data_IF_096106313421
#
_entry.id   IF_096106313421
#
_cell.length_a   1.000
_cell.length_b   1.000
_cell.length_c   1.000
_cell.angle_alpha   90.00
_cell.angle_beta   90.00
_cell.angle_gamma   90.00
#
_symmetry.space_group_name_H-M   'P 1'
#
loop_
_entity.id
_entity.type
_entity.pdbx_description
1 polymer ?
#
# COMPACT_ATOMS: atom_id res chain seq x y z
N UNK A 1 68.95 37.49 22.86
CA UNK A 1 68.25 36.23 23.07
C UNK A 1 66.46 36.33 23.37
N UNK A 2 66.57 37.99 24.01
CA UNK A 2 64.82 38.24 23.97
C UNK A 2 63.79 37.88 22.79
N UNK A 3 64.64 38.63 21.41
CA UNK A 3 64.02 38.74 20.35
C UNK A 3 63.34 37.38 19.78
N UNK A 4 64.20 36.37 19.68
CA UNK A 4 64.13 35.46 18.71
C UNK A 4 62.52 34.13 19.45
N UNK A 5 62.73 34.26 21.49
CA UNK A 5 61.74 33.81 21.69
C UNK A 5 60.20 34.81 21.49
N UNK A 6 60.31 35.60 20.89
CA UNK A 6 59.02 36.61 20.73
C UNK A 6 58.42 36.07 19.70
N UNK A 7 59.29 36.08 18.38
CA UNK A 7 58.94 35.23 17.19
C UNK A 7 58.32 34.17 17.06
N UNK A 8 58.74 32.98 18.01
CA UNK A 8 58.43 32.07 18.14
C UNK A 8 56.75 31.58 18.80
N UNK A 9 56.98 32.35 19.73
CA UNK A 9 55.56 32.49 20.44
C UNK A 9 54.09 33.20 19.91
N UNK A 10 54.49 34.12 18.70
CA UNK A 10 54.10 34.83 17.43
C UNK A 10 53.17 33.57 16.69
N UNK A 11 54.51 32.88 16.05
CA UNK A 11 54.05 31.72 15.55
C UNK A 11 52.89 30.49 16.00
N UNK A 12 53.27 30.64 17.00
CA UNK A 12 53.21 29.24 17.78
C UNK A 12 50.97 29.90 18.05
N UNK A 13 50.88 30.88 18.90
CA UNK A 13 49.25 31.80 18.69
C UNK A 13 49.10 31.39 17.63
N UNK A 14 49.30 32.32 16.12
CA UNK A 14 49.22 32.27 14.53
C UNK A 14 48.60 30.62 14.07
N UNK A 15 49.19 29.82 14.40
CA UNK A 15 49.16 28.64 14.23
C UNK A 15 47.30 27.42 14.75
N UNK A 16 47.54 27.68 15.98
CA UNK A 16 46.62 27.85 16.68
C UNK A 16 45.26 28.34 16.57
N UNK A 17 45.36 29.56 16.38
CA UNK A 17 44.35 30.14 15.29
C UNK A 17 44.04 29.85 14.18
N UNK A 18 44.71 29.75 13.37
CA UNK A 18 44.39 29.26 11.85
C UNK A 18 43.67 27.75 12.08
N UNK A 19 44.43 26.86 13.00
CA UNK A 19 43.60 25.46 13.34
C UNK A 19 42.17 25.70 13.70
N UNK A 20 41.97 26.13 14.90
CA UNK A 20 40.78 26.69 15.46
C UNK A 20 39.54 27.14 14.44
N UNK A 21 40.10 27.97 13.30
CA UNK A 21 39.19 28.57 12.30
C UNK A 21 38.96 27.48 11.19
N UNK A 22 39.87 27.03 11.07
CA UNK A 22 39.55 25.50 9.76
C UNK A 22 38.77 24.42 10.31
N UNK A 23 39.49 24.09 11.95
CA UNK A 23 38.34 23.34 12.40
C UNK A 23 36.70 24.17 12.65
N UNK A 24 36.46 25.21 12.97
CA UNK A 24 35.33 25.33 12.76
C UNK A 24 34.57 25.61 11.60
N UNK A 25 35.49 26.08 10.32
CA UNK A 25 34.97 26.25 9.04
C UNK A 25 34.38 24.53 8.52
N UNK A 26 35.10 23.20 9.36
CA UNK A 26 35.20 22.48 8.64
C UNK A 26 33.84 21.80 9.99
N UNK A 27 33.71 22.04 10.90
CA UNK A 27 32.31 21.62 12.02
C UNK A 27 30.82 22.35 10.73
N UNK A 28 31.17 23.61 10.76
CA UNK A 28 29.93 24.24 10.19
C UNK A 28 30.04 23.53 8.53
N UNK A 29 30.50 23.34 7.40
CA UNK A 29 30.55 22.72 6.54
C UNK A 29 29.67 21.08 6.28
N UNK A 30 30.33 20.45 7.70
CA UNK A 30 29.81 18.81 8.45
C UNK A 30 28.47 19.26 8.66
N UNK A 31 27.95 19.81 9.75
CA UNK A 31 26.50 20.51 9.77
C UNK A 31 25.53 20.64 8.86
N UNK A 32 25.87 21.63 7.84
CA UNK A 32 25.15 22.21 6.96
C UNK A 32 25.22 20.09 5.57
N UNK A 33 26.13 19.70 5.31
CA UNK A 33 26.11 18.79 4.78
C UNK A 33 25.03 17.55 5.77
N UNK A 34 25.08 17.54 6.75
CA UNK A 34 24.24 16.62 7.53
C UNK A 34 22.67 16.63 7.51
N UNK A 35 22.73 18.53 7.35
CA UNK A 35 21.28 19.07 7.39
C UNK A 35 20.80 18.79 6.09
N UNK A 36 21.27 18.24 4.94
CA UNK A 36 20.97 18.43 3.54
C UNK A 36 20.49 16.90 3.26
N UNK A 37 20.68 15.60 4.28
CA UNK A 37 20.60 14.47 4.07
C UNK A 37 19.42 13.99 4.44
N UNK A 38 18.67 14.75 5.39
CA UNK A 38 17.69 14.19 5.94
C UNK A 38 16.12 15.07 5.12
N UNK A 39 16.41 15.57 3.53
CA UNK A 39 15.43 15.77 2.80
C UNK A 39 14.37 14.53 2.61
N UNK A 40 13.45 13.78 3.93
CA UNK A 40 12.89 12.63 3.64
C UNK A 40 11.19 13.20 2.72
N UNK A 41 11.42 13.18 1.46
CA UNK A 41 10.30 13.56 0.82
C UNK A 41 8.98 12.68 1.89
N UNK A 42 8.67 13.43 2.51
CA UNK A 42 7.26 13.17 2.77
C UNK A 42 6.51 12.20 1.86
N UNK A 43 6.37 10.87 2.10
CA UNK A 43 5.80 10.08 1.56
C UNK A 43 3.97 9.99 1.87
N UNK A 44 3.36 10.79 1.05
CA UNK A 44 1.74 11.22 1.27
C UNK A 44 1.43 9.51 1.16
N UNK A 45 0.72 9.23 2.22
CA UNK A 45 0.19 7.84 1.93
C UNK A 45 -1.60 8.06 2.76
N UNK A 46 -2.40 7.50 1.72
CA UNK A 46 -3.53 7.67 1.85
C UNK A 46 -4.48 6.24 1.90
N UNK A 47 -5.40 5.78 2.62
CA UNK A 47 -6.03 4.63 2.56
C UNK A 47 -7.26 4.53 2.12
N UNK A 48 -7.94 3.80 2.32
CA UNK A 48 -9.26 3.36 1.91
C UNK A 48 -9.75 3.83 3.33
N UNK A 49 -10.21 5.04 3.47
CA UNK A 49 -10.90 5.54 4.44
C UNK A 49 -12.55 5.62 4.54
N UNK A 50 -13.70 5.15 4.59
CA UNK A 50 -14.93 5.01 4.65
C UNK A 50 -15.41 6.11 5.29
N UNK A 51 -14.71 6.98 6.39
CA UNK A 51 -15.15 8.09 6.74
C UNK A 51 -14.76 9.63 5.74
N UNK A 52 -14.09 9.44 4.69
CA UNK A 52 -13.37 10.36 3.44
C UNK A 52 -14.82 10.63 3.01
N UNK A 53 -14.77 12.01 2.30
CA UNK A 53 -15.78 12.34 1.51
C UNK A 53 -15.75 11.99 0.04
N UNK A 54 -16.19 10.80 -0.44
CA UNK A 54 -16.88 10.32 -1.51
C UNK A 54 -17.12 11.11 -2.45
N UNK A 55 -16.79 10.86 -4.26
CA UNK A 55 -17.32 11.48 -4.78
C UNK A 55 -18.04 10.64 -5.94
N UNK A 56 -19.23 10.73 -6.66
CA UNK A 56 -19.59 9.68 -7.52
C UNK A 56 -19.07 10.18 -9.53
N UNK A 57 -18.62 9.38 -10.01
CA UNK A 57 -18.84 10.05 -11.33
C UNK A 57 -19.09 8.66 -12.31
N UNK A 58 -19.81 8.71 -13.44
CA UNK A 58 -19.96 7.90 -14.26
C UNK A 58 -19.82 8.52 -16.06
N UNK A 59 -19.08 7.35 -16.50
CA UNK A 59 -18.43 7.21 -17.92
C UNK A 59 -19.78 6.54 -18.66
N UNK A 60 -20.36 6.68 -19.78
CA UNK A 60 -21.38 5.98 -20.32
C UNK A 60 -21.01 5.83 -21.52
N UNK A 61 -20.84 4.26 -22.12
CA UNK A 61 -20.51 3.85 -23.58
C UNK A 61 -21.61 3.19 -24.45
N UNK A 62 -21.69 2.85 -25.50
CA UNK A 62 -22.00 2.22 -26.22
C UNK A 62 -22.11 0.60 -25.61
N UNK A 63 -22.45 0.08 -26.27
CA UNK A 63 -21.39 -1.91 -25.92
C UNK A 63 -20.58 -1.95 -26.80
N UNK A 64 -19.93 -3.03 -26.23
CA UNK A 64 -18.50 -3.57 -27.31
C UNK A 64 -19.78 -3.82 -28.80
N UNK A 65 -20.87 -4.40 -28.71
CA UNK A 65 -21.32 -5.07 -29.90
C UNK A 65 -21.74 -3.85 -30.78
N UNK A 66 -21.85 -2.85 -30.16
CA UNK A 66 -22.39 -1.38 -30.68
C UNK A 66 -21.23 -0.41 -30.80
N UNK A 67 -20.32 -0.97 -31.16
CA UNK A 67 -18.67 -0.29 -31.18
C UNK A 67 -18.44 0.45 -30.10
N UNK A 68 -18.75 0.23 -28.71
CA UNK A 68 -18.30 0.60 -27.55
C UNK A 68 -18.11 2.21 -27.54
N UNK A 69 -18.60 3.08 -28.22
CA UNK A 69 -18.61 4.56 -28.29
C UNK A 69 -18.61 5.20 -27.37
N UNK A 70 -18.40 6.42 -26.89
CA UNK A 70 -18.68 7.03 -25.23
C UNK A 70 -20.06 7.77 -26.07
N UNK A 71 -20.51 8.05 -24.82
CA UNK A 71 -21.75 8.63 -25.02
C UNK A 71 -21.72 9.85 -24.48
N UNK A 72 -21.49 9.82 -22.99
CA UNK A 72 -21.42 10.96 -22.00
C UNK A 72 -21.14 10.45 -20.82
N UNK A 73 -20.63 11.37 -19.98
CA UNK A 73 -20.06 11.09 -18.67
C UNK A 73 -20.84 12.81 -17.62
N UNK A 74 -21.18 12.07 -16.33
CA UNK A 74 -21.18 13.33 -15.43
C UNK A 74 -21.17 12.85 -14.29
N UNK A 75 -21.18 13.80 -13.22
CA UNK A 75 -21.45 13.56 -11.31
C UNK A 75 -22.45 12.82 -11.45
N UNK A 76 -22.32 11.69 -10.01
CA UNK A 76 -23.73 11.12 -10.11
C UNK A 76 -23.41 10.94 -8.31
N UNK A 77 -24.29 10.40 -7.68
CA UNK A 77 -24.49 10.26 -6.40
C UNK A 77 -23.53 8.89 -5.90
N UNK A 78 -22.92 8.67 -4.61
CA UNK A 78 -22.30 7.74 -4.64
C UNK A 78 -23.37 6.50 -4.34
N UNK A 79 -24.20 6.56 -4.39
CA UNK A 79 -25.30 5.65 -3.65
C UNK A 79 -25.74 5.49 -5.14
N UNK A 80 -26.05 6.18 -6.09
CA UNK A 80 -26.33 6.13 -7.55
C UNK A 80 -25.90 5.11 -8.51
N UNK A 81 -24.52 5.34 -8.27
CA UNK A 81 -23.35 4.59 -8.73
C UNK A 81 -24.11 2.85 -8.18
N UNK A 82 -24.14 2.58 -6.99
CA UNK A 82 -24.48 1.35 -6.45
C UNK A 82 -22.99 1.40 -5.25
N UNK A 83 -22.82 2.40 -5.28
CA UNK A 83 -22.01 2.15 -4.06
C UNK A 83 -22.02 2.68 -2.82
N UNK A 84 -21.72 1.68 -1.67
CA UNK A 84 -22.14 2.10 0.02
C UNK A 84 -20.57 2.13 0.44
N UNK A 85 -20.59 3.65 1.07
CA UNK A 85 -19.85 3.83 1.54
C UNK A 85 -20.13 3.70 3.48
N UNK A 86 -20.11 3.02 4.31
CA UNK A 86 -19.96 2.97 5.49
C UNK A 86 -18.98 3.10 6.84
N UNK A 87 -19.31 4.17 6.93
CA UNK A 87 -18.05 4.87 8.03
C UNK A 87 -18.17 3.94 9.28
N UNK A 88 -19.30 3.77 9.53
CA UNK A 88 -19.20 2.33 11.11
C UNK A 88 -18.64 1.37 10.74
N UNK A 89 -19.50 0.57 9.27
CA UNK A 89 -18.36 -0.45 9.20
C UNK A 89 -16.52 -0.59 9.07
N UNK A 90 -16.53 0.84 8.35
CA UNK A 90 -14.94 0.83 7.68
C UNK A 90 -14.86 0.51 6.48
N UNK A 91 -15.87 0.43 5.67
CA UNK A 91 -15.91 -0.66 4.36
C UNK A 91 -16.22 0.39 3.24
N UNK A 92 -16.34 0.02 2.18
CA UNK A 92 -17.01 0.69 0.79
C UNK A 92 -17.07 -0.67 0.15
N UNK A 93 -18.31 -0.86 -0.22
CA UNK A 93 -18.81 -1.40 -0.78
C UNK A 93 -19.02 -1.42 -2.58
N UNK A 94 -18.98 -2.12 -3.48
CA UNK A 94 -18.81 -1.61 -5.09
C UNK A 94 -19.86 -2.52 -5.72
N UNK A 95 -20.05 -2.02 -6.44
CA UNK A 95 -21.51 -2.97 -6.93
C UNK A 95 -21.76 -2.85 -8.87
N UNK A 96 -22.15 -3.74 -9.54
CA UNK A 96 -22.69 -2.93 -10.77
C UNK A 96 -23.52 -1.62 -10.87
N UNK A 97 -24.01 -0.90 -11.39
CA UNK A 97 -24.90 0.15 -11.78
C UNK A 97 -26.25 -0.54 -12.05
N UNK A 98 -26.91 -0.62 -10.75
CA UNK A 98 -28.59 -0.77 -11.16
C UNK A 98 -29.89 0.05 -11.43
N UNK A 99 -29.37 1.25 -11.09
CA UNK A 99 -30.27 2.56 -10.79
C UNK A 99 -30.40 2.90 -12.04
N UNK A 100 -29.57 2.84 -13.22
CA UNK A 100 -29.73 3.76 -14.89
C UNK A 100 -31.02 2.10 -15.53
N UNK A 101 -30.96 0.58 -14.83
CA UNK A 101 -31.99 -0.21 -15.51
C UNK A 101 -33.64 -0.24 -14.58
N UNK A 102 -33.38 0.04 -13.12
CA UNK A 102 -34.31 0.47 -12.48
C UNK A 102 -34.82 1.86 -12.26
N UNK A 103 -34.46 2.98 -12.67
CA UNK A 103 -35.29 4.02 -12.68
C UNK A 103 -35.78 4.40 -14.55
N UNK A 104 -35.37 3.56 -15.26
CA UNK A 104 -35.65 3.95 -16.25
C UNK A 104 -36.76 2.36 -17.21
N UNK A 105 -37.07 2.00 -16.61
CA UNK A 105 -37.85 0.51 -17.20
C UNK A 105 -38.76 0.70 -18.44
N UNK A 106 -37.97 -0.12 -18.92
CA UNK A 106 -38.61 -0.38 -20.55
C UNK A 106 -37.64 0.78 -21.72
N UNK A 107 -37.24 1.79 -21.42
CA UNK A 107 -36.27 2.97 -21.59
C UNK A 107 -35.09 1.75 -22.96
N UNK A 108 -35.43 1.89 -24.38
CA UNK A 108 -33.97 1.19 -24.91
C UNK A 108 -33.12 1.56 -24.69
N UNK A 109 -32.86 3.06 -24.51
CA UNK A 109 -31.47 3.22 -24.03
C UNK A 109 -30.63 2.29 -23.18
N UNK A 110 -31.24 2.17 -21.92
CA UNK A 110 -31.26 1.20 -20.87
C UNK A 110 -30.76 -0.38 -20.96
N UNK A 111 -32.22 -0.51 -21.69
CA UNK A 111 -32.32 -1.83 -21.59
C UNK A 111 -32.73 -2.27 -23.06
N UNK A 112 -31.71 -3.51 -23.86
CA UNK A 112 -31.71 -4.13 -24.66
C UNK A 112 -33.80 -4.55 -25.06
N UNK A 113 -33.82 -4.15 -25.79
CA UNK A 113 -35.50 -4.72 -25.40
C UNK A 113 -35.65 -6.17 -26.64
N UNK A 114 -34.54 -6.62 -26.79
CA UNK A 114 -34.45 -8.17 -27.67
C UNK A 114 -34.09 -9.01 -26.27
N UNK A 115 -32.76 -9.09 -25.64
CA UNK A 115 -32.45 -9.27 -24.23
C UNK A 115 -32.77 -8.95 -23.08
N UNK A 116 -33.50 -7.56 -22.61
CA UNK A 116 -34.14 -7.75 -21.34
C UNK A 116 -32.53 -7.41 -20.77
N UNK A 117 -31.27 -7.01 -21.24
CA UNK A 117 -30.26 -7.28 -20.50
C UNK A 117 -29.90 -5.27 -20.61
N UNK A 118 -28.91 -5.17 -19.84
CA UNK A 118 -28.65 -3.63 -20.44
C UNK A 118 -27.88 -3.17 -21.51
N UNK A 119 -28.17 -1.89 -21.67
CA UNK A 119 -27.81 -1.99 -23.20
C UNK A 119 -26.74 -0.70 -23.20
N UNK A 120 -25.83 -0.53 -22.05
CA UNK A 120 -24.67 0.32 -21.96
C UNK A 120 -23.63 -0.17 -21.08
N UNK A 121 -22.63 0.13 -21.81
CA UNK A 121 -21.46 -0.11 -21.23
C UNK A 121 -20.93 0.90 -20.01
N UNK A 122 -21.10 0.80 -18.86
CA UNK A 122 -21.20 1.34 -17.55
C UNK A 122 -20.30 1.53 -16.57
N UNK A 123 -19.39 2.56 -16.72
CA UNK A 123 -17.62 3.12 -15.93
C UNK A 123 -18.22 3.78 -14.37
N UNK A 124 -18.53 3.25 -13.54
CA UNK A 124 -18.84 4.29 -12.35
C UNK A 124 -17.17 4.22 -11.51
N UNK A 125 -16.90 5.50 -11.36
CA UNK A 125 -15.92 5.94 -10.64
C UNK A 125 -16.27 6.39 -8.82
N UNK A 126 -15.86 5.56 -7.95
CA UNK A 126 -16.12 6.65 -6.71
C UNK A 126 -14.93 6.51 -5.80
N UNK A 127 -14.94 7.86 -5.81
CA UNK A 127 -13.49 8.56 -5.47
C UNK A 127 -13.14 10.13 -4.28
N UNK A 128 -12.30 9.85 -3.53
CA UNK A 128 -12.00 11.25 -3.09
C UNK A 128 -11.17 12.19 -3.88
N UNK A 129 -11.48 13.46 -4.42
CA UNK A 129 -10.76 14.41 -5.09
C UNK A 129 -9.76 15.20 -4.17
N UNK A 130 -8.54 15.72 -4.14
CA UNK A 130 -7.53 16.31 -3.24
C UNK A 130 -6.94 17.51 -4.45
N UNK A 131 -6.90 18.87 -3.87
CA UNK A 131 -6.78 19.76 -4.61
C UNK A 131 -5.65 20.54 -4.38
N UNK A 132 -5.28 20.12 -2.35
CA UNK A 132 -3.94 21.04 -2.27
C UNK A 132 -2.89 20.19 -1.46
N UNK A 133 -3.43 19.27 -0.76
CA UNK A 133 -2.17 18.70 0.23
C UNK A 133 -1.46 17.78 -0.29
N UNK A 134 -1.99 16.80 -1.48
CA UNK A 134 -1.40 16.03 -2.02
C UNK A 134 -0.25 16.37 -3.59
N UNK A 135 -0.58 17.30 -3.84
CA UNK A 135 -0.16 17.97 -5.14
C UNK A 135 1.43 18.38 -4.83
N UNK A 136 2.06 18.14 -5.99
CA UNK A 136 3.64 18.24 -5.86
C UNK A 136 4.27 17.06 -4.89
N UNK A 137 3.65 16.14 -4.70
CA UNK A 137 4.38 14.91 -4.15
C UNK A 137 3.87 13.63 -3.97
N UNK A 138 5.16 12.21 -4.02
CA UNK A 138 4.70 11.53 -4.09
C UNK A 138 3.59 10.96 -3.41
N UNK A 139 2.59 10.00 -4.00
CA UNK A 139 0.89 9.73 -3.17
C UNK A 139 1.49 8.23 -3.15
N UNK A 140 1.02 7.67 -2.36
CA UNK A 140 0.73 6.24 -2.00
C UNK A 140 -0.75 5.97 -1.52
N UNK A 141 -1.74 5.21 -2.63
CA UNK A 141 -2.80 5.26 -1.91
C UNK A 141 -3.18 3.31 -1.93
N UNK A 142 -3.62 3.28 -0.48
CA UNK A 142 -3.92 1.47 0.00
C UNK A 142 -4.66 1.22 0.26
N UNK A 143 -5.43 0.12 0.65
CA UNK A 143 -6.44 -0.30 0.99
C UNK A 143 -6.62 -1.95 0.92
N UNK A 144 -7.67 -2.52 1.71
CA UNK A 144 -7.57 -3.82 2.00
C UNK A 144 -8.79 -4.59 0.97
N UNK A 145 -8.96 -5.67 0.53
CA UNK A 145 -10.29 -6.01 -0.21
C UNK A 145 -10.85 -7.05 0.27
N UNK A 146 -11.42 -7.40 1.62
CA UNK A 146 -12.39 -8.29 2.52
C UNK A 146 -13.02 -9.31 1.51
N UNK A 147 -14.00 -8.96 0.37
CA UNK A 147 -14.17 -9.71 -0.27
C UNK A 147 -14.61 -9.12 -1.80
N UNK A 148 -14.50 -10.63 -2.79
CA UNK A 148 -14.48 -10.00 -4.01
C UNK A 148 -15.51 -11.34 -4.68
N UNK A 149 -16.99 -10.99 -4.63
CA UNK A 149 -17.89 -12.23 -5.69
C UNK A 149 -18.37 -11.44 -6.66
N UNK A 150 -17.72 -10.23 -7.11
CA UNK A 150 -18.30 -9.80 -8.48
C UNK A 150 -18.39 -10.86 -9.63
N UNK A 151 -18.89 -10.62 -10.53
CA UNK A 151 -19.33 -11.49 -11.94
C UNK A 151 -17.93 -11.05 -12.25
N UNK A 152 -17.41 -12.18 -13.26
CA UNK A 152 -16.48 -11.50 -14.28
C UNK A 152 -16.96 -11.16 -15.51
N UNK A 153 -17.60 -10.70 -15.73
CA UNK A 153 -18.04 -10.04 -16.62
C UNK A 153 -18.01 -8.41 -16.50
N UNK A 154 -18.01 -8.23 -15.33
CA UNK A 154 -17.27 -6.87 -15.04
C UNK A 154 -15.79 -6.51 -14.56
N UNK A 155 -15.24 -5.67 -14.22
CA UNK A 155 -13.91 -5.53 -13.74
C UNK A 155 -14.25 -4.27 -12.73
N UNK A 156 -13.33 -4.34 -11.61
CA UNK A 156 -12.92 -3.28 -10.30
C UNK A 156 -11.58 -3.51 -10.36
N UNK A 157 -10.91 -1.45 -10.14
CA UNK A 157 -10.08 -1.92 -9.93
C UNK A 157 -9.85 -0.79 -8.90
N UNK A 158 -8.63 -0.54 -8.15
CA UNK A 158 -8.33 0.66 -7.41
C UNK A 158 -7.67 1.88 -8.51
N UNK A 159 -7.70 3.26 -8.07
CA UNK A 159 -7.11 3.98 -9.63
C UNK A 159 -6.51 5.17 -8.52
N UNK A 160 -5.57 5.67 -8.89
CA UNK A 160 -4.81 7.38 -8.83
C UNK A 160 -5.16 7.68 -10.21
N UNK A 161 -6.08 8.39 -10.42
CA UNK A 161 -6.49 9.77 -11.40
C UNK A 161 -5.55 11.10 -10.94
N UNK A 162 -4.86 11.51 -12.06
CA UNK A 162 -4.49 12.99 -12.20
C UNK A 162 -4.71 13.98 -13.14
N UNK A 163 -5.47 15.31 -12.83
CA UNK A 163 -6.09 16.12 -14.01
C UNK A 163 -4.85 16.99 -13.56
N UNK A 164 -5.11 17.94 -15.18
CA UNK A 164 -4.79 19.66 -14.47
C UNK A 164 -6.06 20.70 -14.38
N UNK A 165 -5.71 21.42 -14.17
CA UNK A 165 -6.81 22.28 -13.22
C UNK A 165 -8.03 22.40 -14.91
N UNK A 166 -8.30 22.34 -15.83
CA UNK A 166 -8.77 22.56 -16.70
C UNK A 166 -9.90 20.95 -16.77
N UNK A 167 -9.26 19.60 -15.99
CA UNK A 167 -9.50 18.82 -16.09
C UNK A 167 -9.33 17.55 -17.32
N UNK A 168 -8.20 18.40 -18.09
CA UNK A 168 -7.67 17.57 -19.18
C UNK A 168 -6.71 16.60 -18.22
N UNK A 169 -7.13 15.35 -18.90
CA UNK A 169 -6.24 13.74 -18.14
C UNK A 169 -4.78 14.05 -18.68
N UNK A 170 -4.22 13.75 -17.53
CA UNK A 170 -2.99 13.59 -17.83
C UNK A 170 -2.16 12.35 -17.04
N UNK A 171 -2.56 11.52 -16.38
CA UNK A 171 -2.45 10.39 -15.92
C UNK A 171 -3.61 9.09 -15.00
N UNK A 172 -2.92 8.20 -15.33
CA UNK A 172 -4.02 6.70 -14.34
C UNK A 172 -2.75 5.97 -13.97
N UNK A 173 -2.96 5.48 -13.01
CA UNK A 173 -1.93 4.59 -12.06
C UNK A 173 -3.14 3.45 -11.36
N UNK A 174 -3.09 2.10 -11.52
CA UNK A 174 -3.78 1.13 -11.18
C UNK A 174 -3.17 0.42 -10.28
N UNK A 175 -4.50 -0.46 -8.98
CA UNK A 175 -4.38 -2.00 -8.97
C UNK A 175 -5.14 -2.54 -9.06
N UNK A 176 -5.20 -4.64 -9.05
CA UNK A 176 -6.23 -5.13 -9.15
C UNK A 176 -6.89 -5.21 -7.82
N UNK A 177 -8.27 -5.22 -7.88
CA UNK A 177 -8.55 -5.76 -6.58
C UNK A 177 -8.26 -7.28 -6.47
N UNK A 178 -7.99 -8.09 -5.18
CA UNK A 178 -7.92 -9.12 -5.39
C UNK A 178 -8.96 -9.80 -3.98
N UNK A 179 -9.80 -10.38 -3.91
CA UNK A 179 -9.86 -10.83 -2.38
C UNK A 179 -8.88 -11.13 -1.43
N UNK A 180 -9.06 -10.71 -0.38
CA UNK A 180 -8.03 -10.87 0.96
C UNK A 180 -6.76 -10.89 1.08
N UNK A 181 -6.66 -9.71 0.06
CA UNK A 181 -5.20 -8.88 0.12
C UNK A 181 -5.65 -7.18 0.06
N UNK A 182 -4.59 -6.99 0.44
CA UNK A 182 -4.35 -5.44 0.09
C UNK A 182 -3.30 -4.87 -1.49
N UNK A 183 -4.00 -3.99 -1.59
CA UNK A 183 -3.72 -3.01 -3.00
C UNK A 183 -2.54 -1.60 -2.48
N UNK A 184 -1.36 -1.48 -3.26
CA UNK A 184 -1.02 -0.43 -3.15
C UNK A 184 -0.82 0.28 -4.78
N UNK A 185 -0.84 1.36 -4.62
CA UNK A 185 -0.44 2.82 -6.08
C UNK A 185 0.32 3.59 -5.37
N UNK A 186 1.44 3.59 -6.12
CA UNK A 186 2.29 4.69 -6.17
C UNK A 186 2.21 5.46 -7.02
N UNK A 187 1.82 7.15 -7.25
CA UNK A 187 2.21 7.85 -8.33
C UNK A 187 3.32 8.98 -7.59
N UNK A 188 4.14 9.21 -8.68
CA UNK A 188 5.41 10.47 -8.02
C UNK A 188 4.75 11.70 -8.74
N UNK A 189 4.00 12.69 -8.04
CA UNK A 189 3.43 13.32 -8.87
C UNK A 189 4.82 14.46 -9.47
N UNK A 190 5.22 14.37 -10.71
CA UNK A 190 5.80 15.77 -11.24
C UNK A 190 5.33 16.71 -11.78
N UNK A 191 3.75 16.83 -12.04
CA UNK A 191 3.14 18.09 -12.64
C UNK A 191 2.81 19.86 -11.82
N UNK A 192 2.30 20.35 -12.37
CA UNK A 192 1.86 21.54 -11.72
C UNK A 192 1.17 21.34 -10.49
N UNK A 193 1.15 22.76 -9.82
CA UNK A 193 0.85 22.31 -8.52
C UNK A 193 -0.65 22.69 -8.41
N UNK A 194 -1.38 23.17 -9.77
CA UNK A 194 -2.77 23.39 -9.74
C UNK A 194 -3.17 21.80 -10.66
N UNK A 195 -2.64 20.82 -10.38
CA UNK A 195 -3.40 19.48 -10.88
C UNK A 195 -4.32 18.96 -10.26
N UNK A 196 -5.45 18.67 -10.11
CA UNK A 196 -6.14 17.66 -9.48
C UNK A 196 -6.01 16.26 -9.70
N UNK A 197 -5.72 15.54 -8.58
CA UNK A 197 -5.86 13.96 -7.96
C UNK A 197 -6.90 13.64 -7.39
N UNK A 198 -7.76 12.35 -7.73
CA UNK A 198 -8.17 11.43 -7.37
C UNK A 198 -7.92 10.41 -7.13
N UNK A 199 -8.40 9.24 -6.05
CA UNK A 199 -8.06 8.33 -5.98
C UNK A 199 -9.08 7.34 -5.17
N UNK A 200 -9.34 6.29 -5.74
CA UNK A 200 -10.25 5.55 -5.25
C UNK A 200 -10.75 4.14 -6.40
N UNK A 201 -12.19 3.99 -6.70
CA UNK A 201 -12.51 2.30 -6.83
C UNK A 201 -12.75 2.80 -8.32
N UNK A 202 -13.06 1.74 -9.30
CA UNK A 202 -13.92 1.61 -10.54
C UNK A 202 -14.17 0.61 -10.78
N UNK A 203 -15.46 0.53 -11.11
CA UNK A 203 -16.48 -0.32 -11.47
C UNK A 203 -16.84 -0.57 -13.16
N UNK A 204 -16.46 -1.39 -14.20
CA UNK A 204 -17.07 -1.51 -15.28
C UNK A 204 -17.58 -2.60 -16.23
N UNK A 205 -18.45 -2.59 -16.37
CA UNK A 205 -19.23 -3.44 -17.05
C UNK A 205 -20.68 -2.70 -17.77
N UNK A 206 -21.82 -3.89 -18.17
CA UNK A 206 -23.06 -3.63 -18.76
C UNK A 206 -23.62 -2.99 -17.16
N UNK A 207 -24.77 -2.40 -17.86
CA UNK A 207 -25.76 -1.48 -16.49
C UNK A 207 -26.35 -2.75 -15.98
N UNK A 208 -27.09 -3.44 -14.80
CA UNK A 208 -27.41 -4.04 -14.54
C UNK A 208 -29.29 -4.24 -13.93
N UNK A 209 -29.65 -5.59 -14.11
CA UNK A 209 -30.94 -5.44 -13.79
C UNK A 209 -30.99 -5.53 -12.16
N UNK A 210 -31.62 -4.60 -11.43
CA UNK A 210 -31.42 -5.41 -10.04
C UNK A 210 -32.21 -6.75 -9.95
N UNK A 211 -33.12 -7.29 -10.28
CA UNK A 211 -33.15 -8.47 -10.03
C UNK A 211 -31.65 -9.59 -10.26
N UNK A 212 -31.05 -9.01 -10.46
CA UNK A 212 -29.51 -10.32 -10.68
C UNK A 212 -28.69 -9.77 -9.70
N UNK A 213 -28.75 -8.79 -8.76
CA UNK A 213 -28.07 -8.06 -8.02
C UNK A 213 -27.08 -9.07 -6.93
N UNK A 214 -27.94 -9.97 -6.38
CA UNK A 214 -27.06 -11.52 -5.39
C UNK A 214 -26.21 -12.56 -6.59
N UNK A 215 -26.66 -12.40 -7.65
CA UNK A 215 -25.82 -13.48 -8.58
C UNK A 215 -24.63 -12.75 -9.15
N UNK A 216 -24.85 -11.19 -9.26
CA UNK A 216 -23.39 -10.51 -9.81
C UNK A 216 -22.40 -10.14 -8.52
N UNK A 217 -22.99 -9.70 -7.62
CA UNK A 217 -21.86 -9.99 -6.54
C UNK A 217 -21.71 -8.37 -6.22
N UNK A 218 -20.72 -8.41 -5.43
CA UNK A 218 -19.78 -7.38 -4.74
C UNK A 218 -18.15 -7.21 -4.68
N UNK A 219 -17.93 -6.07 -4.06
CA UNK A 219 -16.56 -6.21 -3.91
C UNK A 219 -16.71 -5.00 -2.34
N UNK A 220 -16.02 -5.58 -1.44
CA UNK A 220 -15.92 -4.95 -0.46
C UNK A 220 -14.43 -4.49 0.15
N UNK A 221 -14.29 -3.30 0.45
CA UNK A 221 -13.00 -2.70 0.38
C UNK A 221 -12.56 -2.03 1.98
N UNK A 222 -12.31 -2.26 2.66
CA UNK A 222 -11.83 -1.92 3.81
C UNK A 222 -10.58 -1.26 3.74
N UNK A 223 -9.68 -0.52 5.03
CA UNK A 223 -8.58 0.41 5.17
C UNK A 223 -7.53 -0.52 5.08
N UNK A 224 -7.24 -1.67 5.76
CA UNK A 224 -6.11 -2.97 5.26
C UNK A 224 -6.78 -3.82 5.72
N UNK A 225 -6.58 -5.12 4.88
CA UNK A 225 -7.08 -6.20 5.03
C UNK A 225 -6.17 -6.26 6.47
N UNK A 226 -5.86 -6.61 7.86
CA UNK A 226 -5.44 -6.47 8.59
C UNK A 226 -5.50 -8.18 8.53
N UNK A 227 -4.11 -8.26 7.86
CA UNK A 227 -3.86 -9.31 7.58
C UNK A 227 -3.94 -10.29 8.88
N UNK A 228 -4.42 -11.02 9.70
CA UNK A 228 -4.15 -12.29 9.97
C UNK A 228 -4.36 -12.83 8.63
N UNK A 229 -3.00 -12.91 7.64
CA UNK A 229 -2.55 -14.10 7.48
C UNK A 229 -2.99 -14.71 8.67
N UNK A 230 -3.87 -15.23 8.84
CA UNK A 230 -4.15 -16.59 9.48
C UNK A 230 -2.02 -17.64 9.74
N UNK A 231 -1.52 -16.58 9.65
CA UNK A 231 -0.02 -17.46 9.50
C UNK A 231 -0.45 -18.73 11.37
N UNK A 232 -0.46 -19.67 10.54
CA UNK A 232 -1.00 -20.93 11.13
C UNK A 232 0.45 -20.93 12.16
N UNK A 233 0.47 -20.40 12.66
CA UNK A 233 1.88 -20.73 13.81
C UNK A 233 1.80 -21.95 14.24
N UNK A 234 0.92 -22.87 14.13
CA UNK A 234 0.97 -24.01 14.31
C UNK A 234 1.60 -25.06 13.13
N UNK A 235 1.59 -24.07 11.76
CA UNK A 235 2.24 -24.57 10.76
C UNK A 235 4.11 -24.63 10.47
N UNK A 236 4.43 -23.88 11.82
CA UNK A 236 5.79 -23.90 12.14
C UNK A 236 6.08 -24.53 13.50
N UNK A 237 6.77 -26.21 13.50
CA UNK A 237 7.22 -26.59 14.82
C UNK A 237 8.64 -26.56 14.71
N UNK A 238 8.97 -26.56 16.52
CA UNK A 238 10.29 -26.50 16.86
C UNK A 238 10.66 -26.97 17.81
N UNK A 239 12.29 -28.13 17.75
CA UNK A 239 12.46 -29.10 18.57
C UNK A 239 13.91 -28.95 18.47
N UNK A 240 14.69 -29.60 19.67
CA UNK A 240 14.48 -29.86 20.52
C UNK A 240 14.21 -28.64 21.39
N UNK A 241 13.29 -28.51 22.49
CA UNK A 241 13.29 -27.29 23.54
C UNK A 241 13.06 -27.67 25.05
N UNK A 242 14.05 -27.50 25.87
CA UNK A 242 15.47 -27.38 25.83
C UNK A 242 16.25 -27.62 24.77
N UNK A 243 17.39 -27.03 24.23
CA UNK A 243 18.24 -27.49 23.65
C UNK A 243 19.80 -27.40 23.75
N UNK A 244 20.13 -28.75 23.07
CA UNK A 244 21.58 -28.91 23.35
C UNK A 244 22.64 -28.40 22.32
N UNK A 245 22.69 -28.90 21.04
CA UNK A 245 23.42 -28.70 20.06
C UNK A 245 22.92 -28.41 18.86
N UNK A 246 21.48 -29.20 18.72
CA UNK A 246 20.85 -28.65 17.49
C UNK A 246 19.93 -28.39 17.88
N UNK A 247 18.91 -27.36 17.33
CA UNK A 247 17.73 -26.86 17.04
C UNK A 247 16.79 -26.57 15.48
N UNK A 248 16.20 -28.17 15.32
CA UNK A 248 15.23 -27.55 14.01
C UNK A 248 14.30 -27.60 13.95
N UNK A 249 13.83 -26.77 12.71
CA UNK A 249 13.04 -25.82 12.38
C UNK A 249 12.08 -26.56 11.44
N UNK A 250 10.63 -27.24 11.44
CA UNK A 250 10.18 -27.47 10.56
C UNK A 250 9.15 -26.66 10.00
N UNK A 251 8.57 -26.61 8.51
CA UNK A 251 7.44 -25.40 8.55
C UNK A 251 6.82 -26.02 7.06
N UNK A 252 5.65 -26.09 7.00
CA UNK A 252 4.62 -26.23 5.86
C UNK A 252 4.98 -25.58 4.87
N UNK A 253 5.36 -24.76 4.78
CA UNK A 253 5.69 -23.57 3.91
C UNK A 253 7.00 -23.02 3.75
N UNK A 254 7.90 -22.66 2.70
CA UNK A 254 9.43 -22.26 2.50
C UNK A 254 10.06 -21.32 3.64
N UNK A 255 11.15 -21.36 4.15
CA UNK A 255 11.40 -20.90 5.52
C UNK A 255 12.25 -19.64 4.62
N UNK A 256 12.25 -18.60 4.96
CA UNK A 256 12.68 -17.36 3.76
C UNK A 256 13.97 -17.05 4.55
N UNK A 257 13.97 -16.83 6.31
CA UNK A 257 15.02 -16.52 7.28
C UNK A 257 14.30 -17.27 8.13
N UNK A 258 15.80 -17.06 9.30
CA UNK A 258 15.93 -17.70 10.57
C UNK A 258 16.87 -16.40 10.84
N UNK A 259 16.46 -15.96 12.15
CA UNK A 259 17.10 -14.81 12.68
C UNK A 259 17.07 -15.38 14.28
N UNK A 260 18.35 -16.02 14.76
CA UNK A 260 18.39 -16.37 16.42
C UNK A 260 18.93 -14.62 17.16
N UNK A 261 18.67 -14.59 18.45
CA UNK A 261 19.38 -13.36 19.07
C UNK A 261 19.24 -13.78 20.74
N UNK A 262 20.25 -13.62 20.86
CA UNK A 262 20.23 -13.34 22.35
C UNK A 262 19.60 -12.42 23.77
N UNK A 263 19.90 -12.60 25.05
CA UNK A 263 18.67 -11.79 25.82
C UNK A 263 19.00 -10.34 26.01
N UNK A 264 20.09 -9.81 25.63
CA UNK A 264 20.59 -8.81 24.67
C UNK A 264 20.22 -8.45 23.62
N UNK A 265 19.31 -8.89 22.35
CA UNK A 265 19.24 -8.57 21.52
C UNK A 265 20.32 -8.70 20.59
N UNK A 266 21.38 -9.30 20.50
CA UNK A 266 22.38 -9.74 19.66
C UNK A 266 22.07 -10.72 18.58
N UNK A 267 22.01 -10.42 17.48
CA UNK A 267 22.02 -11.62 16.63
C UNK A 267 23.50 -12.77 16.67
N UNK A 268 23.25 -13.43 17.08
CA UNK A 268 23.89 -14.78 16.43
C UNK A 268 23.96 -16.08 15.89
N UNK A 269 22.51 -15.99 15.37
CA UNK A 269 22.61 -16.56 13.93
C UNK A 269 21.95 -15.76 12.75
N UNK A 270 21.97 -16.03 11.21
CA UNK A 270 21.30 -15.27 10.69
C UNK A 270 21.86 -16.27 9.42
N UNK A 271 20.63 -16.95 8.84
CA UNK A 271 20.68 -17.60 8.15
C UNK A 271 19.11 -17.87 7.27
N UNK A 272 19.25 -17.65 5.78
CA UNK A 272 18.18 -17.79 4.69
C UNK A 272 18.09 -19.53 3.64
N UNK A 273 17.55 -20.11 4.84
CA UNK A 273 17.64 -21.32 4.26
C UNK A 273 16.90 -22.06 3.17
N UNK A 274 15.90 -20.85 2.39
CA UNK A 274 14.94 -21.40 1.23
C UNK A 274 14.40 -22.87 1.12
N UNK A 275 14.01 -23.46 2.48
CA UNK A 275 13.38 -24.99 2.64
C UNK A 275 12.54 -24.62 3.54
N UNK A 276 12.08 -25.88 3.34
CA UNK A 276 10.56 -26.48 4.33
C UNK A 276 11.37 -26.91 5.74
N UNK A 277 12.68 -26.99 6.27
CA UNK A 277 13.11 -27.48 6.97
C UNK A 277 14.84 -26.43 7.17
N UNK A 278 15.10 -26.58 8.40
CA UNK A 278 16.34 -25.73 9.23
C UNK A 278 16.98 -26.61 10.47
N UNK A 279 18.16 -26.92 10.71
CA UNK A 279 18.66 -27.25 11.67
C UNK A 279 19.67 -26.06 12.57
N UNK A 280 19.53 -25.61 13.33
CA UNK A 280 20.40 -24.40 13.36
C UNK A 280 21.31 -25.29 14.73
N UNK A 281 22.84 -24.85 14.58
CA UNK A 281 23.72 -25.11 15.43
C UNK A 281 23.99 -24.34 16.54
N UNK A 282 23.54 -24.96 17.60
CA UNK A 282 23.65 -24.27 19.04
C UNK A 282 24.91 -24.75 19.80
N UNK A 283 26.08 -25.64 19.24
CA UNK A 283 26.72 -26.26 19.94
C UNK A 283 27.78 -24.90 20.42
N UNK A 284 28.00 -23.82 20.06
CA UNK A 284 29.24 -23.11 20.22
C UNK A 284 28.09 -21.77 21.61
N UNK A 285 26.86 -21.95 21.19
CA UNK A 285 26.40 -20.79 22.38
C UNK A 285 26.48 -21.22 23.45
N UNK A 286 26.48 -20.36 24.67
CA UNK A 286 26.57 -20.63 26.12
C UNK A 286 24.90 -20.62 26.22
N UNK A 287 25.09 -21.84 27.45
CA UNK A 287 23.69 -21.98 28.33
C UNK A 287 22.71 -20.70 28.67
N UNK A 288 21.48 -20.65 28.22
CA UNK A 288 20.60 -19.48 28.04
C UNK A 288 19.81 -19.12 27.20
N UNK A 289 18.84 -18.02 27.46
CA UNK A 289 17.66 -18.25 26.39
C UNK A 289 18.20 -17.28 25.27
N UNK A 290 17.17 -17.97 24.26
CA UNK A 290 17.68 -16.96 23.24
C UNK A 290 16.24 -17.19 22.26
N UNK A 291 15.79 -16.05 21.19
CA UNK A 291 14.59 -15.57 20.55
C UNK A 291 14.87 -16.15 19.42
N UNK A 292 14.32 -17.10 18.60
CA UNK A 292 14.34 -17.22 17.27
C UNK A 292 13.18 -16.77 16.47
N UNK A 293 13.55 -15.88 15.43
CA UNK A 293 12.27 -15.02 14.49
C UNK A 293 12.74 -15.95 13.36
N UNK A 294 11.54 -16.84 12.95
CA UNK A 294 11.64 -17.56 11.53
C UNK A 294 10.09 -17.18 10.74
N UNK A 295 10.97 -16.52 9.70
CA UNK A 295 9.86 -15.81 8.47
C UNK A 295 9.50 -17.15 7.52
N UNK A 296 8.30 -16.65 6.89
CA UNK A 296 7.77 -17.65 5.79
C UNK A 296 7.30 -16.28 4.54
N UNK A 297 6.52 -16.77 3.78
CA UNK A 297 5.85 -16.01 2.59
C UNK A 297 5.03 -15.20 3.13
N UNK A 298 4.00 -16.06 4.39
CA UNK A 298 2.69 -16.07 4.91
C UNK A 298 2.73 -15.11 6.16
N UNK A 299 4.02 -15.37 6.85
CA UNK A 299 4.17 -14.32 7.64
C UNK A 299 5.46 -14.77 8.84
N UNK A 300 5.91 -14.62 10.05
CA UNK A 300 6.90 -14.71 10.61
C UNK A 300 6.36 -15.35 12.34
N UNK A 301 7.28 -16.04 12.91
CA UNK A 301 6.69 -16.86 14.21
C UNK A 301 8.22 -16.36 15.17
N UNK A 302 8.04 -15.92 16.41
CA UNK A 302 9.51 -16.00 17.35
C UNK A 302 9.28 -16.87 18.59
N UNK A 303 10.33 -17.67 18.15
CA UNK A 303 9.99 -18.69 19.74
C UNK A 303 11.24 -18.25 20.33
N UNK A 304 10.51 -18.67 21.85
CA UNK A 304 12.04 -18.71 23.14
C UNK A 304 12.52 -20.31 22.85
N UNK A 305 13.84 -19.84 22.51
CA UNK A 305 14.75 -21.07 22.47
C UNK A 305 15.54 -21.21 24.34
N UNK A 306 15.43 -22.35 24.64
CA UNK A 306 16.22 -22.26 26.27
C UNK A 306 17.68 -23.51 25.56
N UNK A 307 18.88 -22.80 26.13
CA UNK A 307 20.22 -23.67 25.43
C UNK A 307 20.45 -24.12 27.43
N UNK A 308 20.80 -25.45 27.26
CA UNK A 308 21.32 -25.79 28.20
C UNK A 308 22.88 -26.36 28.18
#
# INVERSE_FOLDING_TARGET
MCSLLKIWILSQSQFYLLKSFIMKKAYILFSVLLSTAFMTNAQNTVVADASAEYLGYANVFETIANGGAYVFGSGWGVADLKSVVDAGAGSVTLQPNYNTYADNPGDPFWIDPATGLGNKQFEGNTFVENNTNLIGSELTFTGGVASYTLDPSYVAIAFIKVFNADFSFVKLETAPLVAGQDFSITYTNVEPEDTTIQYGYQVVGLNANPANEDALGSIVIIDTVLGTNDFDATSISTYPNPVTSTFTIESQEVIISVAIFNVLGQQVINETPDALNYVADFSSLTAGVYLANIATQSGSKTVKVIKK
#
